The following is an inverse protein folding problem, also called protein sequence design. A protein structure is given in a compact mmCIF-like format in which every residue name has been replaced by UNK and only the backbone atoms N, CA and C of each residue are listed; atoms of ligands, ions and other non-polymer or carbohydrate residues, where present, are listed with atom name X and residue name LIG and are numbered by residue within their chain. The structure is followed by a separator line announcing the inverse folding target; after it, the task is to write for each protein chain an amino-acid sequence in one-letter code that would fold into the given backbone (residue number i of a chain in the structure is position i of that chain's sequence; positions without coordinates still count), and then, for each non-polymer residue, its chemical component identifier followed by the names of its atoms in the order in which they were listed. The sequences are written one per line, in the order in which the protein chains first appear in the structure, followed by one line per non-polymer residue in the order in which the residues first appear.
data_IF_473518846439
#
_entry.id   IF_473518846439
#
_cell.length_a   1.000
_cell.length_b   1.000
_cell.length_c   1.000
_cell.angle_alpha   90.00
_cell.angle_beta   90.00
_cell.angle_gamma   90.00
#
_symmetry.space_group_name_H-M   'P 1'
#
loop_
_entity.id
_entity.type
_entity.pdbx_description
1 polymer ?
#
# COMPACT_ATOMS: atom_id res chain seq x y z
N UNK A 1 -3.35 -9.87 -9.98
CA UNK A 1 -2.89 -8.60 -10.46
C UNK A 1 -1.37 -8.66 -10.38
N UNK A 2 -0.77 -7.66 -11.17
CA UNK A 2 0.77 -7.79 -10.87
C UNK A 2 1.01 -7.00 -9.67
N UNK A 3 2.24 -7.34 -8.81
CA UNK A 3 2.55 -6.46 -7.94
C UNK A 3 4.34 -6.12 -8.23
N UNK A 4 4.34 -4.72 -7.83
CA UNK A 4 5.56 -4.25 -8.02
C UNK A 4 6.23 -3.44 -6.68
N UNK A 5 7.44 -2.83 -5.89
CA UNK A 5 7.41 -2.28 -5.04
C UNK A 5 8.23 -1.29 -5.28
N UNK A 6 8.37 -0.09 -4.59
CA UNK A 6 9.24 0.81 -4.88
C UNK A 6 10.16 0.30 -4.19
N UNK A 7 11.63 0.85 -4.08
CA UNK A 7 12.75 1.05 -2.96
C UNK A 7 12.19 1.71 -1.45
N UNK A 8 11.75 2.66 -1.80
CA UNK A 8 11.36 3.35 -0.33
C UNK A 8 10.19 2.64 0.44
N UNK A 9 9.59 1.73 -0.74
CA UNK A 9 8.34 0.84 0.59
C UNK A 9 9.21 -0.22 1.14
N UNK A 10 10.23 -0.68 0.53
CA UNK A 10 10.96 -1.57 1.38
C UNK A 10 12.10 -1.07 2.30
N UNK A 11 12.12 0.03 2.59
CA UNK A 11 13.09 0.77 3.54
C UNK A 11 11.92 1.21 4.39
N UNK A 12 10.72 1.43 4.27
CA UNK A 12 9.89 1.81 5.19
C UNK A 12 9.36 0.12 5.73
N UNK A 13 9.28 -0.69 5.21
CA UNK A 13 9.39 -1.98 6.04
C UNK A 13 10.34 -2.44 6.69
N UNK A 14 11.53 -2.44 6.66
CA UNK A 14 12.69 -2.40 7.24
C UNK A 14 12.20 -2.24 8.39
N UNK A 15 11.93 -0.57 8.63
CA UNK A 15 11.71 0.18 9.82
C UNK A 15 10.94 -0.41 10.71
N UNK A 16 9.85 -1.16 10.28
CA UNK A 16 8.86 -1.68 10.83
C UNK A 16 9.46 -2.77 11.90
N UNK A 17 9.14 -3.15 13.74
CA UNK A 17 9.69 -3.34 14.46
C UNK A 17 8.98 -4.50 14.68
N UNK A 18 7.39 -4.27 14.35
CA UNK A 18 6.62 -5.31 15.32
C UNK A 18 6.42 -6.22 14.21
N UNK A 19 6.94 -7.25 14.38
CA UNK A 19 6.31 -8.78 13.60
C UNK A 19 4.94 -9.06 13.64
N UNK A 20 3.94 -9.01 13.39
CA UNK A 20 2.62 -8.45 13.77
C UNK A 20 2.70 -7.96 12.38
N UNK A 21 3.04 -6.33 12.66
CA UNK A 21 2.28 -5.80 11.22
C UNK A 21 2.78 -5.72 10.16
N UNK A 22 4.59 -6.56 10.10
CA UNK A 22 5.26 -7.12 8.65
C UNK A 22 4.04 -8.20 8.44
N UNK A 23 3.57 -8.65 9.15
CA UNK A 23 2.50 -10.09 8.50
C UNK A 23 1.40 -9.67 7.90
N UNK A 24 0.71 -8.60 8.82
CA UNK A 24 0.24 -8.41 7.45
C UNK A 24 -0.28 -7.31 7.00
N UNK A 25 1.14 -6.96 6.61
CA UNK A 25 1.28 -6.46 5.31
C UNK A 25 1.58 -7.40 4.07
N UNK A 26 2.43 -8.15 4.64
CA UNK A 26 2.38 -9.37 3.74
C UNK A 26 1.51 -10.34 3.40
N UNK A 27 0.86 -10.53 4.37
CA UNK A 27 -1.03 -11.09 4.13
C UNK A 27 -1.68 -10.41 2.77
N UNK A 28 -1.61 -8.63 3.27
CA UNK A 28 -2.22 -7.66 1.79
C UNK A 28 -1.37 -8.17 0.68
N UNK A 29 0.10 -8.10 0.51
CA UNK A 29 0.42 -8.28 -0.25
C UNK A 29 -0.02 -9.79 -1.21
N UNK A 30 0.29 -10.70 -0.24
CA UNK A 30 -0.68 -11.75 -1.16
C UNK A 30 -2.20 -11.87 -1.68
N UNK A 31 -2.65 -10.77 -0.91
CA UNK A 31 -4.11 -11.04 -0.95
C UNK A 31 -4.76 -10.16 -2.73
N UNK A 32 -3.63 -8.80 -2.80
CA UNK A 32 -3.88 -8.21 -4.05
C UNK A 32 -3.07 -9.05 -5.33
N UNK A 33 -2.12 -10.04 -4.90
CA UNK A 33 -1.84 -10.88 -5.83
C UNK A 33 -2.51 -11.57 -6.50
N UNK A 34 -3.45 -12.20 -5.39
CA UNK A 34 -4.84 -13.14 -5.63
C UNK A 34 -5.53 -12.53 -6.38
N UNK A 35 -6.09 -11.06 -6.32
CA UNK A 35 -7.05 -10.42 -7.01
C UNK A 35 -7.28 -10.38 -8.04
N UNK A 36 -8.10 -10.08 -8.62
CA UNK A 36 -8.61 -10.21 -10.05
C UNK A 36 -9.07 -8.96 -10.63
N UNK A 37 -9.71 -7.70 -9.97
CA UNK A 37 -9.84 -6.45 -9.83
C UNK A 37 -10.06 -6.00 -8.54
N UNK A 38 -9.80 -4.59 -8.25
CA UNK A 38 -9.65 -3.81 -6.86
C UNK A 38 -10.87 -3.66 -6.23
N UNK A 39 -11.93 -3.87 -6.62
CA UNK A 39 -13.16 -4.34 -5.57
C UNK A 39 -13.12 -5.27 -5.12
N UNK A 40 -12.48 -6.51 -5.00
CA UNK A 40 -12.10 -7.82 -4.19
C UNK A 40 -11.04 -7.50 -3.38
N UNK A 41 -10.68 -6.55 -3.07
CA UNK A 41 -9.07 -5.74 -1.79
C UNK A 41 -9.84 -5.32 -0.95
N UNK A 42 -10.03 -5.97 0.07
CA UNK A 42 -10.70 -5.14 1.64
C UNK A 42 -9.98 -3.68 1.35
N UNK A 43 -10.40 -2.85 2.39
CA UNK A 43 -10.18 -1.73 3.20
C UNK A 43 -9.49 -0.81 1.87
N UNK A 44 -9.52 -1.06 0.66
CA UNK A 44 -8.67 0.32 -0.08
C UNK A 44 -9.67 1.18 -0.57
N UNK A 45 -8.86 2.37 -0.76
CA UNK A 45 -9.95 3.43 -1.51
C UNK A 45 -8.62 4.42 -2.03
N UNK A 46 -9.83 4.87 -2.99
CA UNK A 46 -8.84 5.88 -3.74
C UNK A 46 -8.44 7.27 -3.25
N UNK A 47 -7.74 8.06 -3.80
CA UNK A 47 -7.35 8.86 -2.85
C UNK A 47 -7.87 10.24 -3.48
N UNK A 48 -8.47 10.75 -2.71
CA UNK A 48 -9.29 12.61 -3.40
C UNK A 48 -8.22 12.97 -4.64
N UNK A 49 -8.85 13.33 -6.27
CA UNK A 49 -7.97 14.50 -6.38
C UNK A 49 -6.39 13.37 -7.02
N UNK A 50 -6.10 12.40 -7.42
CA UNK A 50 -5.20 11.58 -7.42
C UNK A 50 -5.62 10.34 -8.85
N UNK A 51 -5.38 10.50 -9.59
CA UNK A 51 -6.09 9.45 -10.84
C UNK A 51 -5.06 8.08 -10.28
N UNK A 52 -4.72 8.13 -9.47
CA UNK A 52 -3.70 6.29 -9.50
C UNK A 52 -3.51 5.84 -8.54
N UNK A 53 -4.00 6.95 -7.33
CA UNK A 53 -3.28 7.02 -6.26
C UNK A 53 -4.09 6.51 -5.53
N UNK A 54 -4.06 5.28 -4.20
CA UNK A 54 -4.67 4.55 -3.79
C UNK A 54 -4.53 4.17 -1.89
N UNK A 55 -4.74 3.69 -1.45
CA UNK A 55 -4.39 3.57 0.37
C UNK A 55 -5.22 2.13 0.77
N UNK A 56 -4.55 1.16 1.58
CA UNK A 56 -4.89 0.14 2.38
C UNK A 56 -5.12 0.27 3.43
N UNK A 57 -5.84 0.27 4.34
CA UNK A 57 -5.98 0.40 5.82
C UNK A 57 -5.40 -0.91 6.45
N UNK A 58 -4.42 -0.71 7.30
CA UNK A 58 -3.73 -1.83 7.84
C UNK A 58 -3.91 -1.76 9.44
N UNK A 59 -4.97 -1.82 10.25
CA UNK A 59 -4.59 -1.14 11.89
C UNK A 59 -4.05 0.25 11.65
N UNK A 60 -3.37 0.28 12.36
CA UNK A 60 -2.82 1.75 12.69
C UNK A 60 -1.67 2.43 11.77
N UNK A 61 -1.50 1.30 10.46
CA UNK A 61 -0.80 1.71 9.42
C UNK A 61 -1.82 1.67 8.05
N UNK A 62 -0.86 2.71 6.99
CA UNK A 62 -1.36 2.66 5.56
C UNK A 62 -0.55 2.54 4.78
N UNK A 63 -0.99 1.65 3.75
CA UNK A 63 -0.41 1.38 2.46
C UNK A 63 -0.17 2.03 1.60
N UNK A 64 0.35 2.86 1.03
CA UNK A 64 0.51 3.80 -0.43
C UNK A 64 0.76 3.18 -1.70
N UNK A 65 -0.70 2.93 -2.39
CA UNK A 65 -0.36 2.01 -3.44
C UNK A 65 -0.40 3.03 -4.71
N UNK A 66 0.09 2.91 -5.81
CA UNK A 66 -0.59 2.99 -7.06
C UNK A 66 -0.78 1.97 -8.33
N UNK A 67 -2.10 2.36 -8.48
CA UNK A 67 -2.84 1.17 -9.59
C UNK A 67 -3.02 2.01 -10.42
N UNK A 68 -2.24 1.11 -12.44
CA UNK A 68 -2.69 1.60 -12.93
C UNK A 68 -2.81 0.41 -13.87
N UNK A 69 -4.06 -0.20 -14.97
CA UNK A 69 -4.24 -1.18 -15.59
C UNK A 69 -4.42 -2.70 -14.48
N UNK A 70 -3.51 -3.36 -14.70
CA UNK A 70 -3.52 -4.62 -14.44
C UNK A 70 -2.33 -4.73 -13.01
N UNK A 71 -1.60 -3.32 -12.88
CA UNK A 71 -0.34 -3.43 -11.87
C UNK A 71 -0.81 -2.65 -10.80
N UNK A 72 0.20 -3.38 -9.23
CA UNK A 72 -0.48 -2.15 -8.14
C UNK A 72 1.28 -2.11 -7.77
N UNK A 73 1.30 -0.76 -7.82
CA UNK A 73 2.57 -0.49 -7.22
C UNK A 73 3.10 -0.11 -5.67
N UNK A 74 3.34 -0.74 -4.79
CA UNK A 74 3.62 -0.51 -3.22
C UNK A 74 4.34 0.17 -3.09
N UNK A 75 3.77 1.70 -2.77
CA UNK A 75 4.77 2.96 -2.84
C UNK A 75 5.60 3.48 -1.35
N UNK A 76 4.52 3.19 -0.46
CA UNK A 76 5.05 3.68 0.99
C UNK A 76 4.09 2.89 1.99
N UNK A 77 4.44 2.57 2.60
CA UNK A 77 3.72 2.43 4.55
C UNK A 77 4.39 3.06 5.48
N UNK A 78 3.38 3.51 6.10
CA UNK A 78 3.32 4.34 7.11
C UNK A 78 2.05 4.32 8.18
N UNK A 79 2.60 5.15 9.61
CA UNK A 79 1.64 5.45 10.33
C UNK A 79 0.38 6.15 9.61
N UNK A 80 -0.71 5.83 10.39
CA UNK A 80 -1.83 6.81 9.69
C UNK A 80 -2.21 7.81 10.21
N UNK A 81 -1.35 8.48 10.97
CA UNK A 81 -0.47 10.12 11.17
C UNK A 81 0.45 10.66 9.44
N UNK A 82 0.96 9.93 9.16
CA UNK A 82 2.63 9.93 8.73
C UNK A 82 2.01 9.71 7.20
N UNK A 83 1.31 8.58 7.23
CA UNK A 83 1.37 8.09 5.54
C UNK A 83 0.44 9.92 4.70
N UNK A 84 -0.13 10.43 4.96
CA UNK A 84 -0.89 11.60 4.00
C UNK A 84 0.30 12.70 3.88
N UNK A 85 1.57 12.93 4.35
CA UNK A 85 2.40 13.90 4.77
C UNK A 85 3.61 13.32 3.76
N UNK A 86 3.59 11.99 3.72
CA UNK A 86 5.01 11.43 2.63
C UNK A 86 4.56 10.82 1.51
N UNK A 87 2.76 10.56 1.13
CA UNK A 87 2.14 10.14 -0.05
C UNK A 87 0.97 10.52 -0.18
N UNK A 88 0.56 10.63 -1.52
CA UNK A 88 1.33 10.77 -2.49
C UNK A 88 2.36 11.53 -3.31
N UNK A 89 2.33 12.33 -2.21
CA UNK A 89 3.26 13.69 -2.72
C UNK A 89 4.82 13.06 -3.03
N UNK A 90 5.77 13.66 -3.29
CA UNK A 90 7.09 13.59 -3.72
C UNK A 90 7.61 12.28 -4.49
N UNK A 91 6.57 11.62 -5.42
CA UNK A 91 6.50 11.09 -6.64
C UNK A 91 6.88 11.51 -8.43
#
# INVERSE_FOLDING_TARGET
MIVKFTGRFSKDLDKLNQASVKKDISDIIKEVENAAHLSEIKNIKKLKGHLTAYRIRSGDYRIGLFVESNIVEFARVADRKDIYKIFPWNY
#
